data_IF_934089173505
#
_entry.id   IF_934089173505
#
_cell.length_a   1.000
_cell.length_b   1.000
_cell.length_c   1.000
_cell.angle_alpha   90.00
_cell.angle_beta   90.00
_cell.angle_gamma   90.00
#
_symmetry.space_group_name_H-M   'P 1'
#
loop_
_entity.id
_entity.type
_entity.pdbx_description
1 polymer ?
#
# COMPACT_ATOMS: atom_id res chain seq x y z
N UNK A 1 -13.72 6.00 21.65
CA UNK A 1 -13.40 5.63 20.19
C UNK A 1 -12.35 5.17 20.20
N UNK A 2 -11.20 6.67 20.33
CA UNK A 2 -9.80 6.85 19.94
C UNK A 2 -8.66 5.75 20.25
N UNK A 3 -8.84 4.56 21.69
CA UNK A 3 -7.70 3.40 21.54
C UNK A 3 -7.94 2.30 20.07
N UNK A 4 -9.44 2.74 20.16
CA UNK A 4 -9.56 1.70 18.43
C UNK A 4 -8.50 1.75 17.00
N UNK A 5 -8.53 3.30 17.04
CA UNK A 5 -7.62 3.31 15.95
C UNK A 5 -6.37 2.98 16.56
N UNK A 6 -5.69 3.92 17.07
CA UNK A 6 -4.37 4.00 17.81
C UNK A 6 -3.73 2.15 17.80
N UNK A 7 -4.78 1.13 18.00
CA UNK A 7 -3.96 -0.01 17.97
C UNK A 7 -4.13 -0.77 16.48
N UNK A 8 -4.78 -0.18 15.80
CA UNK A 8 -5.20 -0.68 14.42
C UNK A 8 -4.14 0.03 13.55
N UNK A 9 -3.72 1.65 13.71
CA UNK A 9 -2.46 1.78 12.97
C UNK A 9 -0.96 0.78 13.81
N UNK A 10 -1.00 0.78 14.79
CA UNK A 10 0.10 -0.35 15.00
C UNK A 10 0.03 -1.15 14.63
N UNK A 11 -0.89 -2.37 14.61
CA UNK A 11 -1.18 -3.50 14.10
C UNK A 11 -0.60 -3.40 12.57
N UNK A 12 -1.55 -2.42 11.70
CA UNK A 12 -1.12 -1.75 10.20
C UNK A 12 0.37 -2.21 9.75
N UNK A 13 1.36 -1.00 11.10
CA UNK A 13 2.48 -0.96 10.91
C UNK A 13 3.51 -1.96 10.89
N UNK A 14 2.99 -3.10 12.09
CA UNK A 14 3.73 -4.16 11.95
C UNK A 14 3.63 -5.19 11.29
N UNK A 15 2.68 -5.51 10.33
CA UNK A 15 2.18 -5.91 9.07
C UNK A 15 3.03 -5.26 7.70
N UNK A 16 3.10 -4.22 7.64
CA UNK A 16 3.63 -3.58 6.76
C UNK A 16 5.47 -3.61 6.78
N UNK A 17 5.60 -3.39 8.09
CA UNK A 17 7.42 -3.69 8.21
C UNK A 17 7.16 -5.08 7.96
N UNK A 18 7.00 -5.85 8.34
CA UNK A 18 7.39 -7.31 7.91
C UNK A 18 7.06 -7.61 6.65
N UNK A 19 6.04 -7.15 5.82
CA UNK A 19 5.96 -7.44 4.38
C UNK A 19 7.25 -6.76 3.60
N UNK A 20 7.61 -5.40 4.22
CA UNK A 20 8.61 -4.72 3.47
C UNK A 20 9.92 -5.35 3.91
N UNK A 21 10.63 -6.27 4.83
CA UNK A 21 11.58 -6.98 5.55
C UNK A 21 11.40 -7.91 4.01
N UNK A 22 10.43 -8.59 3.99
CA UNK A 22 9.98 -9.80 2.90
C UNK A 22 10.73 -9.77 1.60
N UNK A 23 10.17 -8.46 1.20
CA UNK A 23 10.65 -7.56 0.27
C UNK A 23 11.99 -7.24 -0.33
N UNK A 24 12.93 -6.56 0.86
CA UNK A 24 13.96 -6.70 0.39
C UNK A 24 14.40 -7.86 0.66
N UNK A 25 14.30 -8.70 1.12
CA UNK A 25 14.75 -9.82 1.30
C UNK A 25 15.04 -10.72 -0.18
N UNK A 26 13.96 -10.36 -1.05
CA UNK A 26 13.40 -10.91 -2.50
C UNK A 26 14.08 -10.19 -3.12
N UNK A 27 14.69 -8.92 -3.13
CA UNK A 27 15.39 -8.48 -3.64
C UNK A 27 16.47 -8.32 -3.75
N UNK A 28 17.53 -8.50 -2.64
CA UNK A 28 18.55 -9.05 -2.30
C UNK A 28 18.83 -10.56 -2.97
N UNK A 29 17.59 -11.47 -2.92
CA UNK A 29 18.12 -12.71 -3.73
C UNK A 29 17.75 -12.53 -5.41
N UNK A 30 16.95 -12.12 -5.89
CA UNK A 30 17.02 -11.85 -7.25
C UNK A 30 18.45 -10.76 -7.65
N UNK A 31 19.33 -10.06 -7.37
CA UNK A 31 20.81 -9.35 -7.40
C UNK A 31 21.64 -10.20 -7.43
N UNK A 32 21.57 -11.31 -6.92
CA UNK A 32 22.02 -12.47 -6.86
C UNK A 32 22.00 -13.35 -8.33
N UNK A 33 21.26 -13.32 -8.60
CA UNK A 33 20.47 -14.24 -9.76
C UNK A 33 20.43 -13.90 -10.99
N UNK A 34 20.21 -12.57 -11.14
CA UNK A 34 20.34 -11.43 -11.50
C UNK A 34 18.71 -11.05 -12.78
N UNK A 35 17.68 -11.38 -11.65
CA UNK A 35 16.57 -11.52 -11.72
C UNK A 35 16.03 -9.79 -11.37
N UNK A 36 14.49 -8.93 -11.99
CA UNK A 36 14.22 -8.29 -11.31
C UNK A 36 13.08 -8.61 -10.07
N UNK A 37 12.90 -7.96 -9.20
CA UNK A 37 11.39 -7.90 -8.54
C UNK A 37 10.30 -7.31 -9.16
N UNK A 38 9.46 -8.35 -9.33
CA UNK A 38 7.77 -7.34 -9.90
C UNK A 38 7.37 -6.80 -8.34
N UNK A 39 6.60 -5.38 -8.43
CA UNK A 39 5.94 -5.21 -7.71
C UNK A 39 4.95 -6.32 -7.13
N UNK A 40 4.89 -5.91 -5.56
CA UNK A 40 4.06 -6.95 -4.45
C UNK A 40 2.74 -6.40 -4.03
N UNK A 41 2.18 -7.07 -3.90
CA UNK A 41 0.71 -6.62 -3.12
C UNK A 41 -0.06 -7.52 -2.41
N UNK A 42 -0.31 -7.46 -1.13
CA UNK A 42 -0.34 -7.92 0.61
C UNK A 42 -1.88 -7.40 0.34
N UNK A 43 -3.18 -8.57 0.32
CA UNK A 43 -4.10 -8.43 0.50
C UNK A 43 -4.14 -9.01 2.51
N UNK A 44 -4.75 -8.07 3.02
CA UNK A 44 -5.10 -8.27 4.04
C UNK A 44 -6.42 -8.55 4.78
N UNK A 45 -6.60 -9.65 5.58
CA UNK A 45 -8.74 -9.94 5.86
C UNK A 45 -8.41 -10.27 6.76
N UNK A 46 -8.76 -9.32 8.04
CA UNK A 46 -9.11 -10.04 9.96
C UNK A 46 -10.12 -10.80 9.61
N UNK A 47 -10.71 -11.88 10.66
CA UNK A 47 -11.53 -12.57 11.02
C UNK A 47 -12.13 -12.06 12.47
N UNK A 48 -13.09 -11.63 12.73
CA UNK A 48 -13.32 -11.41 14.07
C UNK A 48 -13.36 -12.92 14.70
N UNK A 49 -12.71 -12.91 16.07
CA UNK A 49 -12.57 -13.77 16.56
C UNK A 49 -10.75 -14.73 16.34
N UNK A 50 -10.53 -14.49 15.40
CA UNK A 50 -9.27 -15.39 14.84
C UNK A 50 -8.63 -14.38 15.35
N UNK A 51 -7.11 -15.44 16.72
CA UNK A 51 -5.79 -13.62 16.77
C UNK A 51 -4.87 -13.77 15.76
N UNK A 52 -5.03 -14.57 14.37
CA UNK A 52 -4.31 -14.01 13.23
C UNK A 52 -4.97 -13.68 12.15
N UNK A 53 -4.72 -12.68 11.65
CA UNK A 53 -5.08 -12.13 10.45
C UNK A 53 -4.70 -13.62 8.82
N UNK A 54 -5.99 -13.19 8.13
CA UNK A 54 -5.33 -14.36 6.78
C UNK A 54 -4.57 -13.40 5.39
N UNK A 55 -3.70 -13.81 5.14
CA UNK A 55 -2.36 -12.98 4.16
C UNK A 55 -2.29 -13.47 2.94
N UNK A 56 -2.86 -12.75 1.63
CA UNK A 56 -2.82 -12.76 0.49
C UNK A 56 -1.48 -12.49 -0.19
N UNK A 57 -0.57 -12.84 -0.42
CA UNK A 57 0.22 -12.16 -1.51
C UNK A 57 0.15 -12.59 -3.08
N UNK A 58 0.08 -11.47 -3.79
CA UNK A 58 0.07 -11.68 -5.13
C UNK A 58 1.13 -10.46 -5.85
N UNK A 59 1.98 -11.35 -6.60
CA UNK A 59 2.92 -10.61 -7.46
C UNK A 59 2.04 -9.54 -8.29
N UNK A 60 2.00 -8.28 -8.62
CA UNK A 60 1.22 -7.57 -9.34
C UNK A 60 1.91 -7.75 -11.04
N UNK A 61 0.90 -8.65 -11.50
CA UNK A 61 1.05 -9.03 -13.45
C UNK A 61 1.49 -8.24 -13.63
N UNK A 62 2.78 -6.73 -13.61
CA UNK A 62 3.19 -6.02 -14.80
C UNK A 62 2.98 -6.77 -16.05
N UNK A 63 2.06 -6.50 -16.26
CA UNK A 63 2.45 -7.51 -17.82
C UNK A 63 3.44 -6.97 -18.93
N UNK A 64 3.80 -7.44 -20.13
CA UNK A 64 5.10 -7.24 -20.68
C UNK A 64 4.58 -5.50 -21.22
N UNK A 65 3.65 -5.03 -21.56
CA UNK A 65 3.28 -4.29 -22.10
C UNK A 65 3.07 -3.50 -20.67
N UNK A 66 3.20 -3.30 -19.59
CA UNK A 66 3.34 -2.80 -18.69
C UNK A 66 4.98 -2.33 -17.77
N UNK A 67 5.41 -2.81 -18.54
CA UNK A 67 6.84 -2.33 -18.56
C UNK A 67 6.69 -1.07 -18.75
N UNK A 68 6.96 0.19 -17.67
CA UNK A 68 6.87 1.94 -17.50
C UNK A 68 5.33 2.29 -17.36
N UNK A 69 4.54 0.74 -16.97
CA UNK A 69 2.96 1.37 -16.55
C UNK A 69 3.00 2.79 -15.09
N UNK A 70 1.79 3.55 -16.22
CA UNK A 70 2.02 5.09 -15.28
C UNK A 70 1.23 4.90 -13.94
N UNK A 71 1.97 5.25 -12.45
CA UNK A 71 0.97 5.39 -11.29
C UNK A 71 -0.32 4.61 -11.40
N UNK A 72 -1.16 5.32 -11.92
CA UNK A 72 -2.72 5.86 -12.35
C UNK A 72 -3.20 4.29 -12.62
N UNK A 73 -2.23 3.61 -13.88
CA UNK A 73 -2.88 2.79 -14.06
C UNK A 73 -2.57 1.34 -12.65
N UNK A 74 -1.22 1.33 -12.24
CA UNK A 74 -1.41 0.66 -10.97
C UNK A 74 -2.09 0.71 -10.42
N UNK A 75 -2.58 1.29 -9.82
CA UNK A 75 -3.51 2.24 -8.79
C UNK A 75 -4.71 2.06 -9.13
N UNK A 76 -5.33 2.38 -10.55
CA UNK A 76 -6.74 1.88 -10.89
C UNK A 76 -6.87 -0.01 -10.93
N UNK A 77 -5.57 -0.97 -11.25
CA UNK A 77 -5.53 -2.20 -11.19
C UNK A 77 -5.83 -2.61 -9.59
N UNK A 78 -5.44 -2.10 -8.73
CA UNK A 78 -5.27 -2.65 -7.18
C UNK A 78 -6.50 -1.94 -6.97
N UNK A 79 -7.10 -0.73 -7.13
CA UNK A 79 -8.52 -0.68 -6.45
C UNK A 79 -9.55 -1.63 -7.30
N UNK A 80 -9.71 -2.11 -8.58
CA UNK A 80 -10.25 -3.08 -9.24
C UNK A 80 -10.35 -4.49 -8.22
N UNK A 81 -8.95 -4.65 -7.82
CA UNK A 81 -8.92 -6.09 -6.97
C UNK A 81 -9.76 -5.74 -5.76
N UNK A 82 -9.42 -4.52 -5.27
CA UNK A 82 -9.47 -4.49 -3.58
C UNK A 82 -11.14 -4.60 -3.53
N UNK A 83 -11.93 -3.85 -4.57
CA UNK A 83 -13.54 -3.96 -5.13
C UNK A 83 -14.01 -4.92 -4.90
N UNK A 84 -13.28 -6.13 -5.24
CA UNK A 84 -13.87 -7.56 -5.83
C UNK A 84 -13.67 -8.29 -4.81
N UNK A 85 -12.74 -7.88 -3.79
CA UNK A 85 -12.13 -8.71 -2.98
C UNK A 85 -12.47 -8.18 -1.07
N UNK A 86 -12.70 -6.93 -1.13
CA UNK A 86 -12.88 -6.34 -0.07
C UNK A 86 -11.72 -6.47 1.35
N UNK A 87 -10.42 -5.94 0.82
CA UNK A 87 -9.61 -6.41 2.14
C UNK A 87 -9.64 -5.54 3.04
N UNK A 88 -9.43 -5.39 4.60
CA UNK A 88 -9.23 -4.83 5.83
C UNK A 88 -7.72 -4.21 5.24
N UNK A 89 -7.08 -4.82 4.77
CA UNK A 89 -5.56 -3.67 4.78
C UNK A 89 -4.72 -4.47 3.49
N UNK A 90 -4.24 -3.16 2.84
CA UNK A 90 -3.41 -3.52 1.69
C UNK A 90 -2.19 -2.67 1.45
N UNK A 91 -1.25 -4.03 1.55
CA UNK A 91 0.22 -3.25 1.54
C UNK A 91 0.52 -3.51 0.43
N UNK A 92 1.68 -2.59 -0.41
CA UNK A 92 2.48 -2.85 -1.54
C UNK A 92 3.81 -2.51 -1.15
N UNK A 93 4.62 -2.83 -2.37
CA UNK A 93 6.16 -2.41 -1.98
C UNK A 93 6.78 -3.05 -3.56
N UNK A 94 7.21 -1.77 -4.56
CA UNK A 94 7.89 -1.87 -5.25
C UNK A 94 8.73 -0.66 -5.37
N UNK A 95 10.01 -0.78 -6.27
CA UNK A 95 11.05 -0.53 -6.84
C UNK A 95 11.00 0.60 -7.57
N UNK A 96 11.35 2.21 -8.04
CA UNK A 96 10.89 2.58 -8.86
C UNK A 96 12.28 3.99 -8.91
N UNK A 97 12.14 4.73 -9.35
CA UNK A 97 13.41 5.47 -9.93
C UNK A 97 13.00 6.99 -9.29
N UNK A 98 13.47 7.28 -8.46
CA UNK A 98 13.43 8.63 -7.85
C UNK A 98 14.84 9.60 -8.74
N UNK A 99 14.70 10.81 -8.83
CA UNK A 99 15.17 12.16 -9.14
C UNK A 99 15.97 12.67 -7.58
N UNK A 100 17.17 12.27 -7.31
CA UNK A 100 18.34 12.91 -6.56
C UNK A 100 18.23 14.65 -7.07
N UNK A 101 18.81 15.35 -5.61
CA UNK A 101 18.69 16.68 -5.57
C UNK A 101 20.28 17.11 -6.86
N UNK A 102 20.86 16.03 -7.21
CA UNK A 102 21.88 16.37 -7.90
C UNK A 102 21.53 16.24 -9.41
N UNK A 103 20.08 15.57 -9.48
CA UNK A 103 19.50 15.17 -11.19
C UNK A 103 20.21 13.69 -11.47
N UNK A 104 20.76 13.18 -10.80
CA UNK A 104 21.03 11.70 -10.39
C UNK A 104 19.91 10.92 -10.30
N UNK A 105 19.28 10.04 -11.22
CA UNK A 105 18.23 8.90 -10.65
C UNK A 105 18.71 7.70 -9.74
N UNK A 106 18.54 7.86 -8.66
CA UNK A 106 17.99 7.31 -7.13
C UNK A 106 17.22 5.41 -7.72
N UNK A 107 17.64 4.53 -7.42
CA UNK A 107 17.01 3.57 -7.31
C UNK A 107 16.23 3.53 -6.08
N UNK A 108 15.16 3.50 -5.91
CA UNK A 108 14.61 3.52 -4.43
C UNK A 108 13.28 2.21 -4.37
N UNK A 109 13.06 2.07 -3.55
CA UNK A 109 12.19 0.75 -2.46
C UNK A 109 11.33 1.60 -2.35
N UNK A 110 9.83 1.71 -2.60
CA UNK A 110 8.47 2.52 -2.38
C UNK A 110 7.95 1.64 -1.25
N UNK A 111 7.42 1.80 -0.08
CA UNK A 111 6.43 1.27 0.19
C UNK A 111 5.03 1.74 0.48
N UNK A 112 3.89 1.31 0.23
CA UNK A 112 2.57 1.80 0.99
C UNK A 112 1.97 0.64 1.80
N UNK A 113 1.08 1.04 3.07
CA UNK A 113 0.21 0.35 3.56
C UNK A 113 -1.06 1.65 3.43
N UNK A 114 -2.34 1.38 3.49
CA UNK A 114 -3.97 1.75 3.30
C UNK A 114 -4.34 0.74 4.57
N UNK A 115 -5.94 1.00 5.21
CA UNK A 115 -6.60 0.39 5.69
C UNK A 115 -8.08 1.08 5.40
N UNK A 116 -9.12 0.35 5.86
CA UNK A 116 -10.29 0.28 5.48
C UNK A 116 -10.59 1.85 7.14
N UNK A 117 -9.76 1.77 7.82
CA UNK A 117 -10.35 2.66 8.82
C UNK A 117 -9.83 4.19 8.87
N UNK A 118 -8.88 4.03 7.87
CA UNK A 118 -8.21 5.15 7.46
C UNK A 118 -6.59 5.63 7.38
N UNK A 119 -6.50 4.44 7.97
CA UNK A 119 -4.55 4.46 8.67
C UNK A 119 -3.95 4.67 6.63
N UNK A 120 -2.86 5.52 6.94
CA UNK A 120 -2.24 5.86 5.39
C UNK A 120 -0.63 6.09 5.99
N UNK A 121 0.14 4.99 6.00
CA UNK A 121 1.71 4.74 6.15
C UNK A 121 2.80 4.79 4.61
N UNK A 122 3.49 5.14 4.72
CA UNK A 122 4.13 6.01 3.44
C UNK A 122 6.11 5.26 4.56
N UNK A 123 6.53 4.62 3.33
CA UNK A 123 7.81 4.16 3.07
C UNK A 123 9.03 4.61 1.97
N UNK A 124 9.95 5.15 1.74
CA UNK A 124 10.87 5.06 1.00
C UNK A 124 12.25 4.75 1.73
N UNK A 125 13.20 4.04 0.97
CA UNK A 125 14.36 3.71 1.38
C UNK A 125 15.29 3.67 -0.20
N UNK A 126 16.01 3.93 -0.34
CA UNK A 126 17.25 4.11 -1.32
C UNK A 126 18.31 2.86 -1.22
N UNK A 127 18.55 2.39 -2.58
CA UNK A 127 19.40 1.36 -2.19
C UNK A 127 20.57 1.23 -3.35
N UNK A 128 21.21 0.49 -3.40
CA UNK A 128 22.28 0.61 -4.89
C UNK A 128 22.31 -0.98 -4.86
N UNK A 129 22.46 -1.47 -6.19
CA UNK A 129 22.48 -2.81 -6.31
C UNK A 129 23.79 -2.75 -6.49
N UNK A 130 24.82 -3.52 -6.45
CA UNK A 130 25.85 -4.34 -7.03
C UNK A 130 25.64 -6.02 -6.88
N UNK A 131 27.31 -6.46 -8.09
CA UNK A 131 26.95 -7.89 -8.29
C UNK A 131 26.89 -9.27 -7.77
N UNK A 132 26.46 -8.75 -6.28
CA UNK A 132 26.37 -10.13 -5.62
C UNK A 132 25.34 -9.66 -4.25
N UNK A 133 25.63 -8.40 -3.72
CA UNK A 133 24.37 -7.83 -2.82
C UNK A 133 24.14 -6.49 -3.11
N UNK A 134 22.47 -6.19 -2.32
CA UNK A 134 21.96 -4.73 -2.29
C UNK A 134 22.56 -4.02 -1.12
N UNK A 135 23.15 -3.06 -1.20
CA UNK A 135 23.55 -2.08 -0.09
C UNK A 135 22.38 -0.82 0.05
N UNK A 136 21.77 -1.34 1.36
CA UNK A 136 20.41 -0.37 1.52
C UNK A 136 21.10 1.35 2.50
N UNK A 137 20.80 2.47 1.63
CA UNK A 137 20.59 3.25 2.24
C UNK A 137 19.74 3.60 3.68
N UNK A 138 19.96 4.86 4.06
CA UNK A 138 19.14 4.97 5.18
C UNK A 138 17.49 5.62 4.80
N UNK A 139 16.61 4.76 5.39
CA UNK A 139 15.35 5.37 5.30
C UNK A 139 15.25 6.78 4.84
N UNK A 140 13.81 7.50 4.01
CA UNK A 140 13.78 8.59 3.63
C UNK A 140 12.64 9.03 4.85
N UNK A 141 12.85 10.37 5.31
CA UNK A 141 12.14 10.37 6.45
C UNK A 141 12.48 9.80 7.99
N UNK A 142 13.29 9.20 7.89
CA UNK A 142 13.76 7.92 8.70
C UNK A 142 12.59 6.56 9.21
N UNK A 143 12.33 6.44 8.25
CA UNK A 143 11.31 5.21 7.99
C UNK A 143 9.78 5.59 7.55
N UNK A 144 8.76 4.39 8.28
CA UNK A 144 7.71 4.95 7.93
C UNK A 144 7.05 6.26 8.32
N UNK A 145 6.15 6.81 7.49
CA UNK A 145 5.58 8.07 8.36
C UNK A 145 4.33 8.28 7.67
N UNK A 146 3.40 8.96 8.15
CA UNK A 146 2.33 9.68 7.12
C UNK A 146 2.65 10.42 5.99
N UNK A 147 1.89 10.26 4.70
CA UNK A 147 2.10 10.69 3.52
C UNK A 147 1.87 12.15 3.58
N UNK A 148 0.69 12.61 4.06
CA UNK A 148 0.14 13.80 4.57
C UNK A 148 -0.62 14.05 3.00
N UNK A 149 -0.65 15.17 2.60
CA UNK A 149 -1.68 15.68 1.10
C UNK A 149 -0.97 14.63 0.04
N UNK A 150 0.02 14.17 0.21
CA UNK A 150 0.83 13.36 -1.09
C UNK A 150 -0.35 12.37 -1.26
N UNK A 151 -0.46 12.06 -2.34
CA UNK A 151 -1.51 11.14 -3.03
C UNK A 151 -0.92 9.65 -2.79
N UNK A 152 -1.31 8.39 -2.17
CA UNK A 152 -0.93 6.89 -2.19
C UNK A 152 -1.51 5.82 -3.51
N UNK A 153 -0.68 5.11 -4.14
CA UNK A 153 -1.36 4.56 -5.01
C UNK A 153 -2.24 3.26 -4.26
N UNK A 154 -2.05 3.20 -3.30
CA UNK A 154 -3.39 2.67 -2.65
C UNK A 154 -4.19 3.19 -2.11
N UNK A 155 -4.77 4.69 -2.23
CA UNK A 155 -5.90 5.72 -2.19
C UNK A 155 -7.14 5.08 -2.67
N UNK A 156 -6.86 4.80 -4.14
CA UNK A 156 -8.26 4.52 -5.52
C UNK A 156 -8.83 3.14 -4.84
N UNK A 157 -7.94 2.10 -4.03
CA UNK A 157 -8.52 1.13 -3.24
C UNK A 157 -9.18 1.38 -1.99
N UNK A 158 -9.20 2.44 -1.33
CA UNK A 158 -10.03 2.93 -0.25
C UNK A 158 -10.79 4.12 -0.47
N UNK A 159 -11.66 4.03 -1.26
CA UNK A 159 -12.48 5.65 -1.61
C UNK A 159 -13.07 6.04 -0.23
N UNK A 160 -12.61 7.20 0.70
CA UNK A 160 -13.44 7.45 1.54
C UNK A 160 -15.22 7.54 1.42
N UNK A 161 -15.62 6.78 1.83
CA UNK A 161 -17.10 6.77 1.48
C UNK A 161 -17.50 8.29 2.20
N UNK A 162 -17.54 9.19 1.29
CA UNK A 162 -18.85 10.05 1.60
C UNK A 162 -20.24 9.60 2.00
N UNK A 163 -20.36 9.34 3.09
CA UNK A 163 -21.68 8.91 3.58
C UNK A 163 -22.38 10.41 3.48
N UNK A 164 -22.78 10.43 2.25
CA UNK A 164 -24.03 11.35 1.92
C UNK A 164 -25.10 11.02 3.20
N UNK A 165 -25.18 11.65 4.27
CA UNK A 165 -26.09 12.23 4.65
C UNK A 165 -26.98 12.99 3.97
N UNK A 166 -27.69 11.91 3.20
CA UNK A 166 -28.98 12.72 2.61
C UNK A 166 -30.53 12.69 3.94
N UNK A 167 -30.31 13.41 4.62
CA UNK A 167 -31.36 14.22 5.27
C UNK A 167 -32.53 13.71 4.26
N UNK A 168 -33.21 12.34 4.19
CA UNK A 168 -34.36 13.00 4.00
C UNK A 168 -35.53 13.28 5.12
N UNK A 169 -36.15 14.63 4.58
CA UNK A 169 -36.87 15.19 5.79
C UNK A 169 -38.39 14.15 5.91
N UNK A 170 -38.05 13.80 7.25
CA UNK A 170 -39.17 13.47 8.32
C UNK A 170 -40.44 14.61 8.10
N UNK A 171 -41.42 14.63 7.51
CA UNK A 171 -42.49 14.96 8.08
C UNK A 171 -43.47 14.77 6.80
N UNK A 172 -44.91 14.75 6.58
CA UNK A 172 -45.51 14.73 7.34
C UNK A 172 -47.13 14.08 6.83
N UNK A 173 -47.43 12.92 7.47
CA UNK A 173 -49.33 12.35 7.53
C UNK A 173 -49.96 13.05 6.42
N UNK A 174 -50.73 12.27 6.06
CA UNK A 174 -52.61 12.22 5.78
C UNK A 174 -52.34 13.13 4.51
N UNK A 175 -53.50 12.30 3.46
CA UNK A 175 -54.82 12.18 3.86
C UNK A 175 -54.83 11.21 2.66
N UNK A 176 -55.74 9.95 3.11
CA UNK A 176 -56.88 9.47 2.53
C UNK A 176 -57.96 10.61 2.28
N UNK A 177 -58.24 10.18 0.51
CA UNK A 177 -59.50 9.86 0.36
C UNK A 177 -59.27 9.37 -0.68
#
# INVERSE_FOLDING_TARGET
MARSTTHQAERTLGMATRFLEEVKDAIGRAAREGEDVPPRIRSVHEKPGHATPEFRTMAIPVGDSMEGASPEILSGTIARYAEAKRPDCLLLAMEAQMDSADGEHQTVLIAEARDRTGTRMYYVQPYRGGDSRVDWDEPVRGGWCDPGEDEMILDAAFPLRVEMGADLPRSRRQMMD
#
